data_IF_249703218828
#
_entry.id   IF_249703218828
#
_cell.length_a   1.000
_cell.length_b   1.000
_cell.length_c   1.000
_cell.angle_alpha   90.00
_cell.angle_beta   90.00
_cell.angle_gamma   90.00
#
_symmetry.space_group_name_H-M   'P 1'
#
loop_
_entity.id
_entity.type
_entity.pdbx_description
1 polymer ?
#
# COMPACT_ATOMS: atom_id res chain seq x y z
N UNK A 1 12.33 -44.85 17.97
CA UNK A 1 11.18 -43.93 17.54
C UNK A 1 11.44 -42.91 16.73
N UNK A 2 11.86 -42.20 16.02
CA UNK A 2 11.89 -41.02 15.79
C UNK A 2 10.46 -40.26 14.85
N UNK A 3 9.65 -39.84 15.14
CA UNK A 3 8.65 -39.08 14.82
C UNK A 3 9.15 -37.91 14.20
N UNK A 4 8.78 -38.14 12.71
CA UNK A 4 9.08 -37.35 11.10
C UNK A 4 7.30 -36.43 11.57
N UNK A 5 8.09 -35.21 12.01
CA UNK A 5 6.60 -34.09 11.53
C UNK A 5 6.92 -33.63 10.10
N UNK A 6 5.79 -34.17 9.19
CA UNK A 6 5.96 -33.83 7.75
C UNK A 6 5.28 -32.00 8.24
N UNK A 7 6.01 -31.43 7.48
CA UNK A 7 5.57 -30.20 7.12
C UNK A 7 3.98 -29.28 6.86
N UNK A 8 3.96 -29.10 7.88
CA UNK A 8 1.85 -28.95 7.93
C UNK A 8 1.50 -28.50 6.69
N UNK A 9 0.29 -29.12 6.34
CA UNK A 9 -0.98 -28.57 5.64
C UNK A 9 -1.09 -27.67 6.67
N UNK A 10 -1.42 -26.34 5.32
CA UNK A 10 -1.49 -25.05 6.12
C UNK A 10 -3.28 -25.35 5.58
N UNK A 11 -3.95 -25.23 6.87
CA UNK A 11 -5.03 -24.90 6.78
C UNK A 11 -5.38 -23.83 6.20
N UNK A 12 -6.56 -23.68 5.43
CA UNK A 12 -7.13 -22.70 4.13
C UNK A 12 -7.76 -21.50 4.70
N UNK A 13 -6.87 -21.03 6.02
CA UNK A 13 -7.25 -19.39 6.54
C UNK A 13 -7.49 -18.50 4.79
N UNK A 14 -8.59 -17.92 4.77
CA UNK A 14 -8.95 -16.73 3.59
C UNK A 14 -7.51 -15.34 3.98
N UNK A 15 -6.42 -15.61 3.34
CA UNK A 15 -5.87 -14.32 3.60
C UNK A 15 -6.70 -13.54 2.40
N UNK A 16 -7.28 -12.55 2.53
CA UNK A 16 -7.88 -11.45 1.30
C UNK A 16 -6.35 -10.50 1.45
N UNK A 17 -5.63 -10.84 0.22
CA UNK A 17 -4.67 -10.19 -0.02
C UNK A 17 -4.06 -8.34 0.28
N UNK A 18 -5.70 -7.76 0.23
CA UNK A 18 -5.55 -6.49 1.11
C UNK A 18 -6.23 -6.05 2.09
N UNK A 19 -6.91 -7.31 3.15
CA UNK A 19 -7.48 -7.36 3.94
C UNK A 19 -6.84 -7.34 5.51
N UNK A 20 -5.90 -6.25 5.52
CA UNK A 20 -5.19 -6.99 7.23
C UNK A 20 -5.77 -5.04 8.00
N UNK A 21 -5.18 -5.93 9.11
CA UNK A 21 -6.12 -4.83 10.29
C UNK A 21 -4.61 -3.51 10.72
N UNK A 22 -4.88 -2.36 10.79
CA UNK A 22 -4.09 -1.36 11.06
C UNK A 22 -3.10 -1.91 12.77
N UNK A 23 -3.69 -2.55 13.58
CA UNK A 23 -3.30 -3.47 14.59
C UNK A 23 -1.84 -3.78 14.25
N UNK A 24 -1.96 -4.97 12.78
CA UNK A 24 -1.18 -5.46 12.36
C UNK A 24 -0.28 -4.60 11.68
N UNK A 25 -0.42 -3.75 10.97
CA UNK A 25 0.58 -2.93 10.01
C UNK A 25 1.34 -1.87 11.22
N UNK A 26 1.09 -1.40 12.23
CA UNK A 26 1.51 -0.81 13.23
C UNK A 26 2.34 -1.64 14.05
N UNK A 27 2.26 -3.12 14.53
CA UNK A 27 3.10 -4.16 15.02
C UNK A 27 4.54 -3.94 14.19
N UNK A 28 3.86 -4.47 12.46
CA UNK A 28 4.97 -4.99 11.43
C UNK A 28 5.81 -3.54 11.45
N UNK A 29 5.63 -2.49 11.35
CA UNK A 29 6.00 -0.81 11.44
C UNK A 29 7.01 -1.00 12.46
N UNK A 30 7.06 -1.31 13.58
CA UNK A 30 7.40 -1.09 15.20
C UNK A 30 8.45 -2.72 15.06
N UNK A 31 8.24 -4.04 14.78
CA UNK A 31 8.83 -4.78 14.10
C UNK A 31 10.20 -4.58 13.47
N UNK A 32 9.81 -4.06 12.26
CA UNK A 32 10.92 -3.44 11.22
C UNK A 32 11.40 -2.31 11.45
N UNK A 33 11.11 -1.52 12.04
CA UNK A 33 11.99 -0.16 12.39
C UNK A 33 13.42 -0.92 13.80
N UNK A 34 12.88 -1.62 14.34
CA UNK A 34 13.49 -2.42 15.42
C UNK A 34 14.65 -3.68 14.43
N UNK A 35 14.38 -4.42 13.44
CA UNK A 35 15.28 -5.08 12.73
C UNK A 35 16.18 -4.84 12.08
N UNK A 36 16.52 -6.35 11.07
CA UNK A 36 17.45 -5.85 9.91
C UNK A 36 16.40 -6.03 8.49
N UNK A 37 16.12 -4.57 8.51
CA UNK A 37 14.82 -4.44 7.45
C UNK A 37 15.82 -4.58 5.71
N UNK A 38 17.02 -4.68 5.86
CA UNK A 38 17.73 -4.43 5.01
C UNK A 38 17.58 -6.11 3.99
N UNK A 39 17.09 -7.00 4.57
CA UNK A 39 17.35 -8.35 4.35
C UNK A 39 16.35 -9.03 3.58
N UNK A 40 14.78 -8.25 4.24
CA UNK A 40 13.37 -8.92 3.89
C UNK A 40 13.07 -7.73 3.91
N UNK A 41 11.79 -7.72 2.76
CA UNK A 41 10.72 -7.08 2.04
C UNK A 41 9.75 -6.21 3.11
N UNK A 42 9.47 -5.29 3.62
CA UNK A 42 8.31 -5.08 4.64
C UNK A 42 7.21 -6.22 3.50
N UNK A 43 6.29 -6.58 4.68
CA UNK A 43 4.94 -7.32 4.70
C UNK A 43 4.30 -7.63 5.71
N UNK A 44 2.85 -7.02 5.58
CA UNK A 44 1.30 -7.31 6.42
C UNK A 44 1.36 -8.44 7.13
N UNK A 45 1.79 -9.10 8.10
CA UNK A 45 1.21 -10.31 8.79
C UNK A 45 0.13 -10.24 9.33
N UNK A 46 -1.06 -10.42 8.72
CA UNK A 46 -2.33 -10.07 8.96
C UNK A 46 -3.22 -11.71 8.98
N UNK A 47 -3.18 -12.53 9.28
CA UNK A 47 -4.51 -13.58 8.90
C UNK A 47 -5.78 -13.86 9.61
N UNK A 48 -7.08 -14.16 9.24
CA UNK A 48 -8.15 -14.20 9.47
C UNK A 48 -7.79 -15.86 9.95
N UNK A 49 -8.48 -15.91 10.93
CA UNK A 49 -8.58 -17.36 11.26
C UNK A 49 -10.36 -17.68 11.03
N UNK A 50 -10.67 -17.90 9.89
CA UNK A 50 -11.73 -18.19 9.61
C UNK A 50 -13.39 -17.17 9.47
N UNK A 51 -14.32 -17.60 9.17
CA UNK A 51 -15.47 -16.76 8.59
C UNK A 51 -16.45 -16.42 9.68
N UNK A 52 -16.03 -16.61 10.98
CA UNK A 52 -16.31 -15.48 12.23
C UNK A 52 -15.89 -15.13 13.33
N UNK A 53 -14.25 -14.87 13.05
CA UNK A 53 -13.63 -14.12 14.27
C UNK A 53 -13.27 -13.08 13.70
N UNK A 54 -13.68 -11.85 14.68
CA UNK A 54 -13.62 -10.51 14.80
C UNK A 54 -11.99 -10.27 14.78
N UNK A 55 -11.51 -11.02 15.02
CA UNK A 55 -9.93 -10.61 14.97
C UNK A 55 -8.83 -11.71 14.30
N UNK A 56 -7.99 -11.65 13.70
CA UNK A 56 -7.12 -12.09 13.12
C UNK A 56 -6.05 -12.50 14.11
N UNK A 57 -5.40 -13.36 13.80
CA UNK A 57 -4.16 -14.72 14.48
C UNK A 57 -3.29 -13.96 15.28
N UNK A 58 -3.01 -12.77 14.81
CA UNK A 58 -1.89 -11.72 15.45
C UNK A 58 -2.08 -10.90 16.75
N UNK A 59 -3.73 -10.23 16.23
CA UNK A 59 -4.04 -9.45 17.30
C UNK A 59 -4.51 -10.75 18.56
N UNK A 60 -5.18 -12.11 18.09
CA UNK A 60 -5.77 -13.02 19.36
C UNK A 60 -4.33 -13.40 19.73
N UNK A 61 -3.25 -13.38 19.43
CA UNK A 61 -1.42 -14.04 20.11
C UNK A 61 -1.46 -12.58 21.18
N UNK A 62 -1.60 -11.16 20.61
CA UNK A 62 -1.02 -10.34 22.14
C UNK A 62 -2.51 -9.81 22.35
N UNK A 63 -3.05 -10.50 22.52
CA UNK A 63 -4.90 -9.87 23.32
C UNK A 63 -5.34 -8.77 23.24
N UNK A 64 -5.04 -8.23 21.28
CA UNK A 64 -5.39 -6.68 21.21
C UNK A 64 -6.98 -6.86 20.30
N UNK A 65 -7.27 -5.71 19.89
CA UNK A 65 -8.34 -5.41 19.15
C UNK A 65 -7.98 -5.34 17.75
N UNK A 66 -8.90 -6.03 16.16
CA UNK A 66 -8.61 -5.71 15.25
C UNK A 66 -9.10 -4.46 14.80
N UNK A 67 -8.52 -3.74 14.72
CA UNK A 67 -8.90 -1.92 13.99
C UNK A 67 -8.48 -2.93 12.31
N UNK A 68 -9.85 -2.10 11.81
CA UNK A 68 -10.17 -2.49 10.26
C UNK A 68 -9.87 -1.00 9.79
N UNK A 69 -9.60 -1.18 8.85
CA UNK A 69 -9.63 0.13 7.84
C UNK A 69 -11.26 0.52 7.52
N UNK A 70 -11.35 1.73 7.13
CA UNK A 70 -13.20 2.23 7.08
C UNK A 70 -13.17 2.26 6.07
N UNK A 71 -14.58 1.59 5.33
CA UNK A 71 -15.08 1.01 4.41
C UNK A 71 -14.46 2.22 3.40
N UNK A 72 -15.17 3.40 3.57
CA UNK A 72 -14.61 4.69 2.29
C UNK A 72 -13.23 4.53 1.86
N UNK A 73 -12.13 4.05 2.83
CA UNK A 73 -10.49 3.93 2.48
C UNK A 73 -10.38 2.46 1.66
N UNK A 74 -10.82 1.14 1.77
CA UNK A 74 -10.80 0.01 1.55
C UNK A 74 -9.60 0.13 0.22
N UNK A 75 -10.10 0.99 -0.52
CA UNK A 75 -9.35 1.21 -2.07
C UNK A 75 -7.81 1.91 -1.40
N UNK A 76 -7.89 2.26 -0.68
CA UNK A 76 -6.82 3.20 -0.35
C UNK A 76 -5.76 2.03 0.44
N UNK A 77 -6.23 1.37 1.18
CA UNK A 77 -5.27 -0.06 1.93
C UNK A 77 -4.93 -0.83 0.69
N UNK A 78 -5.62 -0.90 -0.40
CA UNK A 78 -5.34 -2.05 -1.16
C UNK A 78 -4.49 -1.29 -1.88
N UNK A 79 -4.25 0.11 -2.46
CA UNK A 79 -3.21 1.04 -3.19
C UNK A 79 -1.96 0.87 -2.06
N UNK A 80 -2.30 1.00 -0.98
CA UNK A 80 -0.51 0.45 -0.07
C UNK A 80 -0.24 -1.28 -0.06
N UNK A 81 -1.45 -2.00 0.19
CA UNK A 81 -0.91 -3.47 -0.57
C UNK A 81 0.04 -3.79 -1.84
N UNK A 82 -0.60 -2.86 -2.73
CA UNK A 82 -0.09 -2.98 -3.93
C UNK A 82 1.42 -2.61 -4.21
N UNK A 83 1.43 -1.09 -3.80
CA UNK A 83 2.81 -0.69 -3.06
C UNK A 83 3.80 -1.79 -2.55
N UNK A 84 3.68 -1.97 -1.97
CA UNK A 84 4.34 -2.94 -0.87
C UNK A 84 4.58 -4.38 -1.49
N UNK A 85 3.73 -4.86 -2.62
CA UNK A 85 3.79 -5.99 -3.08
C UNK A 85 4.85 -6.16 -4.50
N UNK A 86 4.97 -4.53 -4.84
CA UNK A 86 5.93 -3.89 -5.88
C UNK A 86 7.28 -3.73 -5.52
N UNK A 87 7.31 -2.89 -3.94
CA UNK A 87 8.31 -2.87 -3.88
C UNK A 87 9.27 -3.71 -3.35
N UNK A 88 8.41 -5.37 -2.99
CA UNK A 88 9.04 -6.15 -2.67
C UNK A 88 9.64 -6.81 -3.74
N UNK A 89 9.80 -6.83 -4.95
CA UNK A 89 10.16 -6.42 -6.51
C UNK A 89 11.92 -6.43 -5.82
N UNK A 90 12.22 -5.55 -5.15
CA UNK A 90 13.90 -5.27 -4.71
C UNK A 90 14.12 -6.37 -3.99
N UNK A 91 13.75 -7.00 -3.77
CA UNK A 91 14.15 -7.71 -2.57
C UNK A 91 14.62 -9.36 -3.43
N UNK A 92 13.82 -9.90 -4.60
CA UNK A 92 13.90 -10.58 -5.43
C UNK A 92 15.20 -10.74 -6.07
N UNK A 93 16.30 -12.19 -6.20
CA UNK A 93 17.05 -12.29 -7.43
C UNK A 93 16.58 -12.52 -8.69
N UNK A 94 15.28 -12.99 -8.77
CA UNK A 94 15.09 -13.18 -10.44
C UNK A 94 15.18 -11.99 -10.95
N UNK A 95 15.59 -10.75 -10.97
CA UNK A 95 16.05 -10.02 -11.81
C UNK A 95 17.36 -10.58 -12.67
N UNK A 96 17.59 -11.25 -13.37
CA UNK A 96 18.45 -12.08 -14.27
C UNK A 96 19.81 -11.57 -14.12
N UNK A 97 20.12 -11.92 -12.67
CA UNK A 97 21.76 -11.58 -12.58
C UNK A 97 21.70 -10.00 -11.73
N UNK A 98 20.99 -8.91 -11.86
CA UNK A 98 20.88 -7.62 -11.23
C UNK A 98 20.37 -7.79 -10.03
N UNK A 99 21.46 -7.70 -8.85
CA UNK A 99 20.82 -7.40 -7.50
C UNK A 99 21.22 -6.06 -6.97
N UNK A 100 19.95 -5.57 -6.28
CA UNK A 100 20.22 -4.01 -5.88
C UNK A 100 20.94 -4.21 -4.57
N UNK A 101 21.44 -3.14 -4.05
CA UNK A 101 22.59 -2.78 -3.50
C UNK A 101 21.96 -2.84 -2.24
N UNK A 102 22.83 -2.86 -0.64
CA UNK A 102 21.66 -2.93 0.40
C UNK A 102 21.77 -1.21 0.99
N UNK A 103 22.34 -0.37 0.21
CA UNK A 103 22.10 0.99 0.35
C UNK A 103 20.67 1.62 -0.38
N UNK A 104 20.44 0.87 -1.36
CA UNK A 104 19.09 1.22 -2.02
C UNK A 104 18.06 0.36 -0.97
N UNK A 105 18.30 -0.62 -0.97
CA UNK A 105 17.09 -1.63 -0.41
C UNK A 105 16.83 -0.76 0.98
N UNK A 106 17.57 -0.52 1.80
CA UNK A 106 17.24 0.78 2.99
C UNK A 106 16.79 2.04 2.48
N UNK A 107 16.95 2.73 1.37
CA UNK A 107 16.45 3.68 1.04
C UNK A 107 14.50 3.49 0.66
N UNK A 108 14.30 2.46 0.06
CA UNK A 108 13.21 1.93 -0.12
C UNK A 108 12.20 1.26 0.94
N UNK A 109 13.36 0.94 1.85
CA UNK A 109 12.97 0.30 3.04
C UNK A 109 12.23 1.76 3.60
N UNK A 110 12.98 2.81 4.00
CA UNK A 110 12.57 3.93 4.42
C UNK A 110 11.40 4.58 4.06
N UNK A 111 11.46 4.72 2.88
CA UNK A 111 10.07 5.16 1.71
C UNK A 111 8.54 4.61 2.07
N UNK A 112 8.84 3.39 2.02
CA UNK A 112 7.67 2.29 2.84
C UNK A 112 7.52 2.24 4.27
N UNK A 113 7.82 2.67 5.24
CA UNK A 113 7.52 2.90 6.62
C UNK A 113 7.12 4.21 6.68
N UNK A 114 7.76 4.95 5.58
CA UNK A 114 6.74 6.67 5.98
C UNK A 114 5.96 6.57 5.18
N UNK A 115 5.51 5.78 4.18
CA UNK A 115 4.19 5.88 3.37
C UNK A 115 3.22 4.84 4.62
N UNK A 116 3.84 4.22 5.11
CA UNK A 116 2.65 3.10 6.10
C UNK A 116 2.28 4.06 7.34
N UNK A 117 3.32 4.82 8.04
CA UNK A 117 2.68 5.97 9.07
C UNK A 117 1.75 7.20 8.22
N UNK A 118 2.24 7.37 6.84
CA UNK A 118 1.00 8.32 6.70
C UNK A 118 -0.11 7.84 6.16
N UNK A 119 -0.20 6.32 5.88
CA UNK A 119 -1.42 5.52 5.71
C UNK A 119 -2.21 5.73 7.44
N UNK A 120 -1.44 5.32 8.47
CA UNK A 120 -2.59 5.57 9.65
C UNK A 120 -2.84 6.78 10.06
N UNK A 121 -2.19 7.81 10.13
CA UNK A 121 -2.21 8.81 10.10
C UNK A 121 -3.95 9.98 9.30
N UNK A 122 -3.92 9.01 7.80
CA UNK A 122 -4.92 9.80 7.49
C UNK A 122 -6.04 8.58 7.92
N UNK A 123 -5.78 7.51 8.30
CA UNK A 123 -6.97 6.81 8.46
C UNK A 123 -7.64 7.31 9.78
N UNK A 124 -6.64 7.71 11.00
CA UNK A 124 -6.82 8.27 11.96
C UNK A 124 -7.98 9.57 11.67
N UNK A 125 -7.16 10.44 10.84
CA UNK A 125 -7.92 11.78 10.32
C UNK A 125 -9.60 11.70 9.59
N UNK A 126 -9.49 10.80 9.02
CA UNK A 126 -10.68 10.05 8.19
C UNK A 126 -12.07 9.84 9.28
N UNK A 127 -11.63 8.88 10.23
CA UNK A 127 -12.27 8.73 11.85
C UNK A 127 -12.69 9.89 12.47
N UNK A 128 -11.89 10.73 12.71
CA UNK A 128 -12.41 12.03 13.59
C UNK A 128 -13.24 12.27 12.54
N UNK A 129 -12.69 12.85 11.89
CA UNK A 129 -13.75 13.23 10.77
C UNK A 129 -15.17 12.99 10.81
N UNK A 130 -15.49 11.69 10.58
CA UNK A 130 -16.63 11.19 10.68
C UNK A 130 -17.50 10.68 11.85
N UNK A 131 -16.37 11.26 13.22
CA UNK A 131 -16.70 11.07 14.55
C UNK A 131 -17.00 12.51 14.87
N UNK A 132 -16.61 13.51 14.12
CA UNK A 132 -16.48 15.22 15.01
C UNK A 132 -17.66 16.11 13.95
N UNK A 133 -18.45 15.49 12.76
CA UNK A 133 -19.64 16.25 12.15
C UNK A 133 -20.60 16.92 12.91
N UNK A 134 -19.87 18.00 13.55
CA UNK A 134 -20.33 19.36 13.84
C UNK A 134 -22.08 19.80 14.81
N UNK A 135 -22.37 18.39 15.38
CA UNK A 135 -23.34 18.71 16.51
C UNK A 135 -22.78 17.55 17.95
N UNK A 136 -21.59 17.00 17.84
CA UNK A 136 -21.29 16.38 18.60
C UNK A 136 -21.82 14.68 18.42
N UNK A 137 -22.12 14.49 17.28
CA UNK A 137 -23.12 13.62 17.68
C UNK A 137 -21.72 12.81 16.25
N UNK A 138 -21.55 11.43 16.61
CA UNK A 138 -20.92 10.28 15.91
C UNK A 138 -21.89 10.10 14.68
N UNK A 139 -21.37 10.15 13.13
CA UNK A 139 -22.38 9.72 11.73
C UNK A 139 -23.11 8.67 12.30
N UNK A 140 -24.34 8.59 11.60
CA UNK A 140 -25.15 7.71 12.62
C UNK A 140 -24.43 5.94 11.38
N UNK A 141 -24.67 4.59 11.75
CA UNK A 141 -24.11 3.78 11.08
C UNK A 141 -24.65 3.85 9.99
N UNK A 142 -26.39 4.05 9.87
CA UNK A 142 -26.81 4.33 8.91
C UNK A 142 -26.08 5.39 7.95
N UNK A 143 -26.36 6.60 8.10
CA UNK A 143 -25.85 7.70 7.15
C UNK A 143 -24.42 6.99 6.40
N UNK A 144 -23.88 6.57 7.63
CA UNK A 144 -22.59 5.85 6.73
C UNK A 144 -22.14 5.16 5.33
N UNK A 145 -23.09 3.83 6.05
CA UNK A 145 -23.72 3.33 4.97
C UNK A 145 -24.19 3.40 3.68
N UNK A 146 -25.07 5.17 3.78
CA UNK A 146 -25.46 5.50 2.78
C UNK A 146 -24.75 6.35 1.82
N UNK A 147 -23.51 6.58 2.44
CA UNK A 147 -22.78 7.37 1.77
C UNK A 147 -21.39 6.82 0.96
N UNK A 148 -21.79 5.37 1.77
CA UNK A 148 -20.55 4.24 1.14
C UNK A 148 -21.67 3.69 -0.34
N UNK A 149 -23.10 3.46 -0.14
CA UNK A 149 -23.62 3.05 -1.00
C UNK A 149 -23.92 4.07 -2.28
N UNK A 150 -23.55 5.23 -1.89
CA UNK A 150 -23.74 6.22 -3.26
C UNK A 150 -22.53 6.44 -3.56
N UNK A 151 -21.47 6.36 -2.67
CA UNK A 151 -20.18 6.19 -3.82
C UNK A 151 -19.88 5.53 -4.21
N UNK A 152 -20.52 4.17 -4.08
CA UNK A 152 -20.07 2.75 -4.54
C UNK A 152 -20.84 3.07 -5.91
N UNK A 153 -21.93 3.16 -5.76
CA UNK A 153 -22.86 3.75 -7.19
C UNK A 153 -22.18 4.66 -8.55
N UNK A 154 -21.09 5.81 -7.85
CA UNK A 154 -21.20 6.73 -8.84
C UNK A 154 -19.95 5.96 -9.51
N UNK A 155 -18.66 5.20 -8.70
CA UNK A 155 -17.77 4.39 -9.29
C UNK A 155 -18.32 3.28 -10.44
N UNK A 156 -18.70 2.46 -9.88
CA UNK A 156 -19.92 1.56 -11.11
C UNK A 156 -20.57 2.17 -12.28
N UNK A 157 -21.37 3.50 -12.02
CA UNK A 157 -21.82 4.29 -13.30
C UNK A 157 -20.82 4.89 -14.06
N UNK A 158 -19.28 5.19 -13.88
CA UNK A 158 -18.53 5.72 -14.11
C UNK A 158 -17.46 4.75 -15.18
N UNK A 159 -17.68 3.75 -15.05
CA UNK A 159 -17.11 2.31 -15.37
C UNK A 159 -17.92 1.65 -15.94
N UNK A 160 -17.01 1.45 -17.20
CA UNK A 160 -17.02 0.84 -18.63
C UNK A 160 -16.15 -0.56 -18.61
N UNK A 161 -15.43 -0.43 -18.01
CA UNK A 161 -14.47 -1.92 -17.99
C UNK A 161 -14.02 -2.19 -16.85
N UNK A 162 -13.83 -3.26 -16.17
CA UNK A 162 -13.71 -3.70 -15.40
C UNK A 162 -11.83 -4.01 -14.87
N UNK A 163 -11.24 -3.95 -15.82
CA UNK A 163 -9.94 -4.21 -16.29
C UNK A 163 -9.18 -2.76 -15.69
N UNK A 164 -9.77 -1.72 -15.78
CA UNK A 164 -8.88 -0.29 -15.10
C UNK A 164 -8.90 -0.67 -13.91
N UNK A 165 -7.72 -0.29 -13.16
CA UNK A 165 -7.73 -0.38 -11.75
C UNK A 165 -8.52 0.64 -10.57
N UNK A 166 -8.78 1.81 -12.20
CA UNK A 166 -10.23 2.90 -11.20
C UNK A 166 -11.35 2.19 -11.39
N UNK A 167 -11.22 1.28 -11.89
CA UNK A 167 -13.04 0.43 -11.96
C UNK A 167 -13.40 -0.90 -11.10
N UNK A 168 -12.13 -0.91 -10.09
CA UNK A 168 -12.45 -1.75 -8.79
C UNK A 168 -13.21 -0.99 -7.82
N UNK A 169 -14.14 -2.30 -7.37
CA UNK A 169 -15.04 -1.65 -6.65
C UNK A 169 -14.93 -1.13 -4.60
N UNK A 170 -13.84 -0.57 -5.04
CA UNK A 170 -13.00 -0.51 -3.89
C UNK A 170 -13.10 1.31 -3.79
N UNK A 171 -13.70 1.50 -2.69
CA UNK A 171 -14.11 3.44 -2.19
C UNK A 171 -12.40 3.68 -1.75
N UNK A 172 -11.90 4.93 -2.53
CA UNK A 172 -11.03 6.00 -1.68
C UNK A 172 -11.36 7.03 -0.94
N UNK A 173 -10.58 7.64 -0.58
CA UNK A 173 -10.25 8.94 -0.36
C UNK A 173 -10.65 9.63 -1.44
N UNK A 174 -11.75 10.95 -1.61
CA UNK A 174 -11.67 11.73 -2.47
C UNK A 174 -11.84 13.36 -2.69
N UNK A 175 -11.18 13.97 -3.45
CA UNK A 175 -11.52 15.57 -2.75
C UNK A 175 -12.63 15.79 -1.90
N UNK A 176 -11.68 16.58 -0.46
CA UNK A 176 -13.09 16.79 0.05
C UNK A 176 -13.17 15.89 1.33
N UNK A 177 -12.42 15.24 1.28
CA UNK A 177 -12.52 14.06 2.80
C UNK A 177 -11.00 14.38 3.25
N UNK A 178 -11.28 14.11 4.65
CA UNK A 178 -10.32 13.94 5.40
C UNK A 178 -9.15 13.56 5.40
N UNK A 179 -7.59 14.31 4.85
CA UNK A 179 -6.62 13.26 4.40
C UNK A 179 -6.34 12.94 3.24
N UNK A 180 -7.30 13.63 2.24
CA UNK A 180 -6.81 13.23 0.81
C UNK A 180 -6.15 13.91 0.35
N UNK A 181 -5.63 15.09 0.47
CA UNK A 181 -4.22 15.70 0.05
C UNK A 181 -3.13 15.12 0.86
N UNK A 182 -2.63 14.60 2.57
CA UNK A 182 -1.85 14.23 2.79
C UNK A 182 -1.59 12.76 1.98
N UNK A 183 -2.45 12.07 1.85
CA UNK A 183 -2.54 10.67 1.08
C UNK A 183 -1.81 10.65 -0.24
N UNK A 184 -2.26 11.90 -1.04
CA UNK A 184 -1.96 12.14 -2.48
C UNK A 184 -0.13 12.15 -2.25
N UNK A 185 0.25 13.47 -0.94
CA UNK A 185 1.50 13.77 -1.02
C UNK A 185 2.21 12.27 -0.45
N UNK A 186 2.12 11.47 0.06
CA UNK A 186 3.02 10.37 1.19
C UNK A 186 3.46 9.52 -0.02
N UNK A 187 2.11 9.15 -1.23
CA UNK A 187 2.54 8.48 -2.38
C UNK A 187 3.58 8.93 -3.28
N UNK A 188 3.01 10.35 -3.63
CA UNK A 188 3.86 10.85 -4.60
C UNK A 188 5.70 10.98 -3.74
N UNK A 189 5.75 11.22 -2.30
CA UNK A 189 6.97 11.10 -1.65
C UNK A 189 7.35 9.81 -1.72
N UNK A 190 6.70 8.81 -1.42
CA UNK A 190 7.52 7.62 -1.12
C UNK A 190 7.88 7.23 -2.99
N UNK A 191 7.30 7.48 -4.12
CA UNK A 191 8.21 7.23 -5.59
C UNK A 191 9.27 8.09 -5.66
N UNK A 192 9.02 9.70 -5.26
CA UNK A 192 10.26 10.39 -5.45
C UNK A 192 11.44 9.71 -4.55
N UNK A 193 11.30 9.03 -3.45
CA UNK A 193 12.41 8.39 -2.42
C UNK A 193 12.91 7.40 -3.40
N UNK A 194 12.47 6.29 -4.00
CA UNK A 194 12.45 5.27 -4.38
C UNK A 194 13.44 5.63 -6.13
N UNK A 195 13.13 6.69 -6.78
CA UNK A 195 13.78 7.32 -7.69
C UNK A 195 14.99 8.34 -7.52
N UNK A 196 15.51 8.35 -5.97
CA UNK A 196 16.46 8.82 -5.41
C UNK A 196 17.51 7.89 -5.28
N UNK A 197 17.03 6.51 -4.72
CA UNK A 197 17.25 5.24 -4.50
C UNK A 197 18.31 4.74 -5.34
N UNK A 198 17.01 5.06 -6.84
CA UNK A 198 17.46 4.18 -7.91
C UNK A 198 18.69 4.87 -8.49
N UNK A 199 18.81 6.27 -8.53
CA UNK A 199 19.85 7.16 -9.24
C UNK A 199 21.43 7.13 -8.57
N UNK A 200 20.90 7.43 -6.82
CA UNK A 200 22.13 6.75 -5.68
C UNK A 200 23.17 5.16 -6.28
N UNK A 201 22.22 4.30 -6.39
CA UNK A 201 22.53 2.94 -6.73
C UNK A 201 23.21 2.73 -8.34
N UNK A 202 22.92 3.68 -9.16
CA UNK A 202 23.17 3.77 -10.49
C UNK A 202 24.57 4.48 -10.62
N UNK A 203 24.69 5.49 -9.67
CA UNK A 203 26.17 6.31 -9.58
C UNK A 203 27.47 5.44 -8.70
N UNK A 204 26.80 4.77 -7.86
CA UNK A 204 27.37 3.85 -6.92
C UNK A 204 28.26 3.34 -7.78
N UNK A 205 27.39 2.10 -9.22
CA UNK A 205 27.51 1.02 -9.63
C UNK A 205 28.78 1.62 -11.27
N UNK A 206 28.61 3.22 -11.65
CA UNK A 206 29.70 3.97 -12.23
C UNK A 206 30.79 4.24 -11.51
N UNK A 207 30.80 4.61 -10.15
CA UNK A 207 32.07 4.87 -9.86
C UNK A 207 32.41 3.63 -9.24
N UNK A 208 32.10 2.35 -9.08
CA UNK A 208 33.25 1.19 -9.13
C UNK A 208 33.97 0.15 -10.37
N UNK A 209 33.13 0.86 -11.64
CA UNK A 209 33.62 -0.02 -12.70
C UNK A 209 32.67 -0.56 -12.99
N UNK A 210 31.60 -1.10 -11.97
CA UNK A 210 30.20 -1.92 -12.88
C UNK A 210 30.22 -1.38 -14.22
N UNK A 211 29.70 -2.05 -15.40
CA UNK A 211 28.87 -1.42 -16.88
C UNK A 211 27.97 -1.22 -15.94
N UNK A 212 27.56 0.13 -16.21
CA UNK A 212 26.39 0.44 -15.96
C UNK A 212 24.57 -0.08 -16.76
N UNK A 213 23.78 -0.72 -17.10
CA UNK A 213 22.58 -0.46 -17.76
C UNK A 213 22.35 0.39 -18.38
N UNK A 214 21.93 0.56 -19.62
CA UNK A 214 22.06 1.65 -20.28
C UNK A 214 20.78 2.52 -20.06
N UNK A 215 19.87 2.14 -19.05
CA UNK A 215 19.07 3.02 -18.62
C UNK A 215 18.64 2.92 -17.33
N UNK A 216 19.07 3.83 -16.07
CA UNK A 216 18.30 3.56 -14.94
C UNK A 216 16.68 3.41 -14.89
N UNK A 217 15.95 3.89 -15.41
CA UNK A 217 14.42 3.32 -15.83
C UNK A 217 14.01 2.16 -16.03
N UNK A 218 14.76 1.88 -16.78
CA UNK A 218 14.92 0.08 -17.67
C UNK A 218 14.41 -1.05 -16.89
N UNK A 219 15.27 -0.60 -15.35
CA UNK A 219 15.55 -1.65 -14.50
C UNK A 219 14.53 -1.82 -13.00
N UNK A 220 13.68 -0.44 -13.23
CA UNK A 220 12.79 -0.37 -11.90
C UNK A 220 11.10 -1.24 -13.15
N UNK A 221 11.36 -2.39 -12.23
CA UNK A 221 9.54 -3.03 -12.56
C UNK A 221 8.66 -2.12 -12.62
N UNK A 222 8.21 -2.71 -13.98
CA UNK A 222 6.90 -1.50 -13.89
C UNK A 222 5.61 -1.58 -12.85
N UNK A 223 5.24 -0.38 -12.39
CA UNK A 223 4.37 -0.51 -11.39
C UNK A 223 2.83 -0.92 -11.91
N UNK A 224 1.93 -2.11 -11.11
CA UNK A 224 1.07 -2.39 -12.13
C UNK A 224 0.25 -1.92 -12.45
N UNK A 225 0.04 -0.86 -11.40
CA UNK A 225 -1.14 0.15 -12.31
C UNK A 225 -0.87 0.72 -13.88
N UNK A 226 -0.06 0.74 -14.67
CA UNK A 226 1.00 1.36 -15.73
C UNK A 226 0.34 0.12 -17.05
N UNK A 227 0.03 -1.40 -16.58
CA UNK A 227 0.94 -2.10 -17.41
C UNK A 227 -0.56 -2.47 -18.42
N UNK A 228 -1.47 -1.43 -18.71
CA UNK A 228 -2.71 -2.26 -19.57
C UNK A 228 -2.77 -1.24 -21.30
N UNK A 229 -1.90 -0.13 -21.46
CA UNK A 229 -2.39 -0.07 -23.01
C UNK A 229 -1.15 0.41 -23.40
N UNK A 230 -0.27 -0.26 -24.39
CA UNK A 230 0.98 0.26 -24.97
C UNK A 230 0.44 1.39 -25.93
N UNK A 231 0.30 2.52 -25.52
CA UNK A 231 -0.07 3.69 -25.68
C UNK A 231 0.24 4.61 -24.34
N UNK A 232 1.14 5.86 -24.25
CA UNK A 232 1.75 6.94 -23.72
C UNK A 232 1.49 6.38 -21.91
N UNK A 233 2.88 6.38 -21.63
CA UNK A 233 3.56 6.66 -20.00
C UNK A 233 3.00 7.87 -20.05
N UNK A 234 2.95 8.03 -18.18
CA UNK A 234 2.91 7.29 -16.71
C UNK A 234 1.44 7.73 -16.56
N UNK A 235 0.35 6.45 -16.75
CA UNK A 235 -0.63 6.47 -15.64
C UNK A 235 -0.18 6.51 -14.17
N UNK A 236 0.28 7.15 -13.82
CA UNK A 236 0.40 7.10 -11.94
C UNK A 236 -0.25 8.52 -11.95
N UNK A 237 -1.50 8.84 -11.40
CA UNK A 237 -1.76 9.76 -10.68
C UNK A 237 -1.99 11.27 -11.70
N UNK A 238 -2.85 11.12 -12.44
CA UNK A 238 -3.38 11.94 -13.03
C UNK A 238 -4.50 12.75 -12.74
N UNK A 239 -4.86 13.16 -11.68
CA UNK A 239 -5.46 13.50 -11.32
C UNK A 239 -4.68 14.89 -10.55
N UNK A 240 -3.52 16.25 -11.13
CA UNK A 240 -3.86 17.22 -11.11
C UNK A 240 -2.66 17.59 -12.11
N UNK A 241 -2.84 17.86 -13.52
CA UNK A 241 -2.34 19.04 -14.12
C UNK A 241 -3.02 20.09 -15.28
N UNK A 242 -4.52 19.80 -15.72
CA UNK A 242 -5.37 20.20 -15.99
C UNK A 242 -5.99 20.99 -15.87
N UNK A 243 -6.04 22.39 -14.40
CA UNK A 243 -6.86 23.51 -14.48
C UNK A 243 -5.54 24.74 -14.80
N UNK A 244 -6.57 25.22 -15.88
CA UNK A 244 -5.80 26.80 -16.46
C UNK A 244 -5.58 27.98 -15.18
N UNK A 245 -4.38 27.87 -14.99
CA UNK A 245 -4.36 29.30 -13.82
C UNK A 245 -5.19 30.54 -14.28
N UNK A 246 -5.83 31.69 -13.63
CA UNK A 246 -6.61 32.78 -13.87
C UNK A 246 -5.49 33.35 -14.78
N UNK A 247 -5.80 34.16 -15.71
CA UNK A 247 -5.12 35.04 -16.38
C UNK A 247 -4.61 36.50 -15.50
#
# INVERSE_FOLDING_TARGET
MSSNSSPGVWDFGLRPQFVWCLSCLNMQMMIWASGNHLDYPFSIQCQFEGTGTSKCRNCMEIASGCILTPGLMIGDAYDLQMIFNWASSFWSDDLQGFTWNSGFRGGVARALHELAEAFVDIVRAHQEELCTTVSGGQISPIAYKTLMAQRQQVILNGCTTYANYDCQPLLRLIPGDAGYPKWGDAKDNFLRQVLMATEAHYAFLHTNGHEAPTSATADIPPYPGNQQDGTTGPRMWAIRSTFPLPS
#
